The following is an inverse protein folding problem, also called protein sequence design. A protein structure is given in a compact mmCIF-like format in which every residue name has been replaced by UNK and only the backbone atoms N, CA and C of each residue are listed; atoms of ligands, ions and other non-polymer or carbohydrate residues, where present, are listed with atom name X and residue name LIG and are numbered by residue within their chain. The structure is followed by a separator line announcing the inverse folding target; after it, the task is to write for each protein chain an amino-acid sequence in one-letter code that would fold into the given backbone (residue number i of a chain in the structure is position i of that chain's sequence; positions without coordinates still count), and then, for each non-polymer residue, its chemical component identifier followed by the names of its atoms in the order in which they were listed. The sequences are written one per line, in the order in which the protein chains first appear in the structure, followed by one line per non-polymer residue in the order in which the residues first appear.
data_IF_329794872518
#
_entry.id   IF_329794872518
#
_cell.length_a   1.000
_cell.length_b   1.000
_cell.length_c   1.000
_cell.angle_alpha   90.00
_cell.angle_beta   90.00
_cell.angle_gamma   90.00
#
_symmetry.space_group_name_H-M   'P 1'
#
loop_
_entity.id
_entity.type
_entity.pdbx_description
1 polymer ?
#
# COMPACT_ATOMS: atom_id res chain seq x y z
N UNK A 1 -6.99 -1.32 7.66
CA UNK A 1 -5.90 -2.46 7.34
C UNK A 1 -6.12 -3.08 5.66
N UNK A 2 -7.60 -3.43 4.85
CA UNK A 2 -8.27 -3.61 4.12
C UNK A 2 -7.81 -2.55 3.23
N UNK A 3 -8.54 -1.23 3.17
CA UNK A 3 -7.89 0.17 2.36
C UNK A 3 -6.05 0.21 2.13
N UNK A 4 -5.20 -0.30 3.14
CA UNK A 4 -4.22 -0.06 3.20
C UNK A 4 -3.19 -0.71 2.43
N UNK A 5 -4.15 -2.61 2.54
CA UNK A 5 -3.77 -3.09 1.69
C UNK A 5 -4.37 -2.98 -0.31
N UNK A 6 -5.23 -2.28 -0.43
CA UNK A 6 -5.79 -1.47 -1.86
C UNK A 6 -5.23 -0.63 -2.30
N UNK A 7 -4.47 0.16 -1.11
CA UNK A 7 -3.60 1.38 -1.60
C UNK A 7 -2.40 0.93 -1.83
N UNK A 8 -1.75 -0.12 -1.49
CA UNK A 8 -0.54 -0.84 -1.80
C UNK A 8 -1.01 -1.54 -3.26
N UNK A 9 -1.90 -2.12 -3.43
CA UNK A 9 -2.51 -2.66 -4.70
C UNK A 9 -2.43 -1.64 -5.86
N UNK A 10 -2.97 -0.59 -5.72
CA UNK A 10 -2.71 0.38 -6.48
C UNK A 10 -1.41 1.18 -7.03
N UNK A 11 -0.55 1.76 -5.76
CA UNK A 11 0.72 2.18 -6.10
C UNK A 11 1.56 0.91 -6.75
N UNK A 12 1.53 -0.41 -6.01
CA UNK A 12 2.13 -1.76 -7.24
C UNK A 12 1.60 -1.91 -8.58
N UNK A 13 0.74 -1.54 -8.81
CA UNK A 13 -0.28 -1.86 -10.04
C UNK A 13 -1.13 -3.26 -9.86
N UNK A 14 -1.51 -3.39 -8.63
CA UNK A 14 -1.61 -5.11 -9.16
C UNK A 14 -3.22 -5.21 -8.38
N UNK A 15 -3.75 -3.68 -7.87
CA UNK A 15 -5.18 -3.40 -8.02
C UNK A 15 -5.92 -4.57 -9.15
N UNK A 16 -7.04 -5.05 -8.91
CA UNK A 16 -7.92 -5.68 -9.98
C UNK A 16 -8.92 -5.14 -9.97
N UNK A 17 -9.88 -4.15 -9.58
CA UNK A 17 -10.56 -3.22 -9.90
C UNK A 17 -11.20 -3.12 -10.91
N UNK A 18 -11.89 -3.19 -11.90
CA UNK A 18 -11.66 -2.88 -13.47
C UNK A 18 -12.25 -1.70 -13.46
N UNK A 19 -13.27 -1.14 -12.50
CA UNK A 19 -14.23 0.10 -12.94
C UNK A 19 -15.87 -0.18 -13.14
N UNK A 20 -16.74 0.06 -12.21
CA UNK A 20 -17.82 0.15 -12.46
C UNK A 20 -18.69 0.21 -13.81
N UNK A 21 -18.20 2.05 -13.97
CA UNK A 21 -18.85 2.62 -15.39
C UNK A 21 -17.54 2.73 -16.20
N UNK A 22 -18.18 2.90 -17.37
CA UNK A 22 -17.22 3.73 -18.10
C UNK A 22 -16.09 5.60 -16.84
N UNK A 23 -17.02 6.22 -16.74
CA UNK A 23 -16.12 7.05 -15.70
C UNK A 23 -15.25 6.57 -14.95
N UNK A 24 -15.66 5.81 -14.10
CA UNK A 24 -14.67 4.80 -13.33
C UNK A 24 -13.13 4.21 -14.24
N UNK A 25 -13.75 3.50 -14.91
CA UNK A 25 -12.45 3.07 -15.79
C UNK A 25 -11.44 4.08 -16.36
N UNK A 26 -12.59 5.37 -17.17
CA UNK A 26 -11.12 6.63 -17.24
C UNK A 26 -10.57 6.80 -16.27
N UNK A 27 -10.85 7.42 -14.86
CA UNK A 27 -10.43 7.44 -14.00
C UNK A 27 -9.20 7.08 -13.53
N UNK A 28 -9.61 5.38 -13.48
CA UNK A 28 -8.49 4.51 -13.22
C UNK A 28 -7.40 4.21 -13.86
N UNK A 29 -7.58 4.48 -15.60
CA UNK A 29 -7.10 4.65 -16.58
C UNK A 29 -5.64 5.96 -16.35
N UNK A 30 -6.40 6.93 -16.12
CA UNK A 30 -5.68 8.10 -15.78
C UNK A 30 -4.77 8.40 -14.33
N UNK A 31 -5.31 7.79 -13.20
CA UNK A 31 -4.48 7.02 -12.29
C UNK A 31 -3.24 6.25 -13.10
N UNK A 32 -3.70 5.41 -12.93
CA UNK A 32 -2.65 4.26 -13.59
C UNK A 32 -1.11 4.95 -14.40
N UNK A 33 -1.88 5.97 -15.57
CA UNK A 33 -1.01 6.33 -15.96
C UNK A 33 -0.08 7.38 -15.61
N UNK A 34 -0.72 7.98 -14.37
CA UNK A 34 0.06 9.19 -13.60
C UNK A 34 0.88 8.47 -12.72
N UNK A 35 0.85 7.48 -12.23
CA UNK A 35 1.70 6.48 -11.38
C UNK A 35 2.84 5.71 -12.37
N UNK A 36 2.44 5.36 -13.17
CA UNK A 36 3.91 4.87 -14.02
C UNK A 36 4.27 5.70 -14.60
N UNK A 37 4.31 7.53 -15.24
CA UNK A 37 5.02 8.48 -15.40
C UNK A 37 5.87 9.02 -14.19
N UNK A 38 5.27 8.93 -12.99
CA UNK A 38 5.92 8.91 -11.39
C UNK A 38 7.18 7.98 -11.47
N UNK A 39 6.96 6.67 -11.34
CA UNK A 39 7.74 5.43 -10.97
C UNK A 39 8.74 5.89 -11.91
N UNK A 40 8.75 5.71 -13.40
CA UNK A 40 9.45 5.90 -14.71
C UNK A 40 10.20 7.62 -13.88
N UNK A 41 10.00 7.99 -13.65
CA UNK A 41 10.56 8.99 -13.30
C UNK A 41 11.37 9.13 -12.23
N UNK A 42 11.19 8.11 -11.24
CA UNK A 42 11.93 7.82 -10.23
C UNK A 42 12.96 6.99 -10.58
N UNK A 43 12.48 6.16 -11.56
CA UNK A 43 13.51 4.85 -12.16
C UNK A 43 14.84 5.71 -12.94
N UNK A 44 14.24 6.90 -13.76
CA UNK A 44 15.28 7.17 -14.45
C UNK A 44 15.99 8.17 -13.71
N UNK A 45 15.45 9.34 -12.58
CA UNK A 45 16.74 9.95 -11.82
C UNK A 45 17.86 9.26 -11.33
N UNK A 46 17.63 7.78 -11.04
CA UNK A 46 18.84 7.06 -10.65
C UNK A 46 19.21 6.21 -11.34
N UNK A 47 20.85 6.19 -11.53
CA UNK A 47 21.03 5.35 -12.40
C UNK A 47 21.44 3.82 -11.72
N UNK A 48 21.64 3.41 -10.73
CA UNK A 48 21.46 2.07 -10.40
C UNK A 48 20.19 1.52 -10.49
N UNK A 49 19.00 2.50 -10.56
CA UNK A 49 17.69 1.51 -10.89
C UNK A 49 17.59 1.21 -12.39
N UNK A 50 18.01 1.91 -13.05
CA UNK A 50 17.66 1.91 -14.94
C UNK A 50 17.26 -0.15 -15.24
N UNK A 51 18.75 -0.61 -14.42
CA UNK A 51 18.29 -2.14 -15.17
C UNK A 51 17.06 -3.00 -14.18
N UNK A 52 16.20 -2.21 -13.12
CA UNK A 52 14.75 -2.91 -12.68
C UNK A 52 13.65 -2.43 -13.63
N UNK A 53 13.14 -3.69 -13.72
CA UNK A 53 11.51 -3.65 -14.15
C UNK A 53 11.23 -2.59 -13.48
N UNK A 54 10.02 -1.83 -13.76
CA UNK A 54 9.26 -0.70 -13.44
C UNK A 54 8.53 -1.38 -12.48
N UNK A 55 7.79 -2.76 -12.41
CA UNK A 55 7.23 -3.22 -11.16
C UNK A 55 8.24 -3.77 -9.88
N UNK A 56 9.19 -3.82 -10.20
CA UNK A 56 10.19 -4.03 -9.22
C UNK A 56 10.61 -2.46 -8.13
N UNK A 57 11.09 -1.61 -8.79
CA UNK A 57 10.80 -0.10 -8.34
C UNK A 57 9.72 0.12 -7.54
N UNK A 58 8.05 -0.01 -7.69
CA UNK A 58 7.27 0.15 -7.03
C UNK A 58 7.12 -1.00 -5.76
N UNK A 59 7.34 -1.77 -6.29
CA UNK A 59 7.72 -3.17 -4.48
C UNK A 59 8.39 -2.10 -3.78
N UNK A 60 9.74 -2.00 -4.27
CA UNK A 60 10.71 -1.63 -3.33
C UNK A 60 9.83 -0.07 -2.68
N UNK A 61 9.24 0.62 -3.52
CA UNK A 61 9.13 2.57 -3.05
C UNK A 61 7.76 1.47 -2.01
N UNK A 62 7.32 1.01 -2.01
CA UNK A 62 6.42 0.37 -1.46
C UNK A 62 6.85 -0.65 0.14
N UNK A 63 7.91 -1.23 -0.08
CA UNK A 63 8.05 -1.83 1.17
C UNK A 63 8.85 -0.48 1.77
N UNK A 64 9.71 0.23 1.67
CA UNK A 64 9.90 1.45 1.84
C UNK A 64 9.36 2.16 2.65
N UNK A 65 7.94 2.74 1.98
CA UNK A 65 7.12 3.76 2.29
C UNK A 65 6.16 2.92 2.56
N UNK A 66 5.99 1.63 3.49
CA UNK A 66 4.74 1.43 3.83
C UNK A 66 4.33 1.86 5.17
N UNK A 67 5.24 2.17 6.01
CA UNK A 67 5.10 2.52 7.53
C UNK A 67 4.57 3.90 7.49
N UNK A 68 4.92 4.60 7.05
CA UNK A 68 4.51 6.42 6.48
C UNK A 68 3.09 6.64 5.81
N UNK A 69 2.70 5.49 5.03
CA UNK A 69 1.47 5.00 4.63
C UNK A 69 0.29 4.85 5.47
N UNK A 70 0.75 3.91 6.28
CA UNK A 70 0.44 3.34 7.77
C UNK A 70 0.00 4.72 8.37
N UNK A 71 0.73 4.69 8.84
CA UNK A 71 1.20 6.64 9.87
C UNK A 71 -0.19 7.28 9.56
N UNK A 72 -0.01 7.84 7.96
CA UNK A 72 -0.75 8.96 7.27
C UNK A 72 -2.43 8.28 7.58
N UNK A 73 -2.50 7.01 6.81
CA UNK A 73 -4.16 6.08 6.96
C UNK A 73 -4.42 6.36 8.03
N UNK A 74 -3.90 5.83 9.34
CA UNK A 74 -4.39 5.74 11.19
C UNK A 74 -4.50 7.08 12.10
N UNK A 75 -3.91 8.16 11.26
CA UNK A 75 -3.98 9.71 11.65
C UNK A 75 -5.07 9.84 12.77
N UNK A 76 -6.48 9.86 12.06
CA UNK A 76 -8.07 10.11 12.20
C UNK A 76 -8.38 9.04 13.13
N UNK A 77 -7.72 7.94 12.81
CA UNK A 77 -7.94 6.68 14.03
C UNK A 77 -7.97 7.20 15.40
N UNK A 78 -9.16 6.72 16.55
CA UNK A 78 -9.66 6.82 18.14
C UNK A 78 -8.74 6.33 18.98
N UNK A 79 -8.12 6.82 19.77
CA UNK A 79 -7.39 6.36 20.44
C UNK A 79 -7.41 4.41 21.20
N UNK A 80 -9.30 4.23 21.22
CA UNK A 80 -9.71 3.29 22.00
C UNK A 80 -9.47 1.98 20.68
N UNK A 81 -9.37 2.61 18.77
CA UNK A 81 -9.41 1.61 18.09
C UNK A 81 -8.03 1.17 18.41
N UNK A 82 -7.78 -0.70 18.04
CA UNK A 82 -6.52 -1.51 17.79
C UNK A 82 -7.15 -2.12 16.87
N UNK A 83 -5.69 -2.88 16.62
CA UNK A 83 -5.66 -3.89 15.08
C UNK A 83 -5.53 -5.11 15.90
N UNK A 84 -5.45 -6.50 15.67
CA UNK A 84 -5.73 -7.66 16.09
C UNK A 84 -5.30 -8.31 15.25
N UNK A 85 -4.26 -9.34 15.42
CA UNK A 85 -3.81 -10.42 14.39
C UNK A 85 -4.07 -12.11 15.52
N UNK A 86 -4.15 -12.63 14.67
CA UNK A 86 -4.43 -14.38 15.41
C UNK A 86 -3.31 -14.80 15.20
N UNK A 87 -2.36 -15.25 15.84
CA UNK A 87 -0.99 -15.99 14.98
C UNK A 87 -0.49 -17.43 16.04
N UNK A 88 0.43 -18.09 15.22
CA UNK A 88 0.52 -19.44 16.19
C UNK A 88 1.09 -19.53 17.69
N UNK A 89 1.67 -18.22 17.80
CA UNK A 89 1.95 -17.68 19.35
C UNK A 89 0.82 -17.29 20.03
N UNK A 90 -0.50 -16.76 19.68
CA UNK A 90 -1.41 -16.29 20.81
C UNK A 90 -1.89 -14.96 19.54
N UNK A 91 -2.75 -14.23 20.24
CA UNK A 91 -3.32 -13.13 19.87
C UNK A 91 -2.03 -11.59 19.83
N UNK A 92 -2.34 -11.13 19.03
CA UNK A 92 -1.64 -10.00 19.06
C UNK A 92 -1.70 -8.72 19.11
N UNK A 93 -1.68 -7.40 19.28
CA UNK A 93 -2.30 -6.34 19.82
C UNK A 93 -1.71 -5.26 19.48
N UNK A 94 -2.34 -4.42 18.16
CA UNK A 94 -1.59 -2.73 18.04
C UNK A 94 -1.72 -2.46 19.50
N UNK A 95 -1.11 -1.45 19.69
CA UNK A 95 -1.19 -0.32 20.67
C UNK A 95 -2.37 0.90 20.11
N UNK A 96 -2.76 1.49 20.52
CA UNK A 96 -3.57 2.90 20.10
C UNK A 96 -3.75 3.28 19.04
N UNK A 97 -4.74 3.97 18.60
CA UNK A 97 -5.07 4.73 17.22
C UNK A 97 -4.93 3.18 15.82
N UNK A 98 -4.68 1.99 16.74
CA UNK A 98 -4.05 0.88 15.42
C UNK A 98 -2.99 1.14 14.85
N UNK A 99 -2.25 1.59 15.86
CA UNK A 99 -0.38 1.20 16.04
C UNK A 99 -0.18 3.01 15.00
N UNK A 100 -0.84 3.57 15.17
CA UNK A 100 -0.19 4.90 15.00
C UNK A 100 1.20 5.36 14.94
N UNK A 101 1.76 5.24 16.25
CA UNK A 101 2.68 5.83 16.82
C UNK A 101 3.75 4.50 17.24
N UNK A 102 3.72 3.32 16.73
CA UNK A 102 4.46 2.25 16.24
C UNK A 102 4.97 1.87 14.65
N UNK A 103 6.31 1.63 14.79
CA UNK A 103 6.95 2.03 13.70
C UNK A 103 6.77 0.71 12.82
N UNK A 104 6.16 0.18 12.89
CA UNK A 104 5.78 -1.16 11.76
C UNK A 104 4.27 -1.27 11.72
N UNK A 105 3.88 -1.35 10.54
CA UNK A 105 2.32 -2.04 10.12
C UNK A 105 2.20 -3.63 11.00
N UNK A 106 1.90 -3.90 12.21
CA UNK A 106 1.17 -5.02 12.39
C UNK A 106 0.46 -6.34 11.05
N UNK A 107 -0.42 -5.04 10.47
CA UNK A 107 -0.81 -5.94 9.73
C UNK A 107 0.06 -6.55 7.98
N UNK A 108 0.16 -7.60 7.28
CA UNK A 108 0.14 -7.98 5.77
C UNK A 108 -0.62 -8.05 5.09
N UNK A 109 -1.34 -7.66 5.03
CA UNK A 109 -2.88 -7.72 4.02
C UNK A 109 -1.83 -7.17 2.75
N UNK A 110 -1.82 -5.95 2.71
CA UNK A 110 -0.60 -5.37 1.74
C UNK A 110 -0.25 -6.74 1.15
N UNK A 111 0.54 -7.75 1.32
CA UNK A 111 1.32 -8.96 0.75
C UNK A 111 0.65 -10.26 0.64
N UNK A 112 -1.02 -10.05 0.98
CA UNK A 112 -1.93 -11.13 0.53
C UNK A 112 -2.32 -10.88 -0.97
N UNK A 113 -2.48 -11.32 -1.81
CA UNK A 113 -3.13 -11.45 -3.22
C UNK A 113 -4.51 -10.93 -2.45
N UNK A 114 -5.11 -10.12 -3.58
CA UNK A 114 -6.80 -9.34 -3.50
C UNK A 114 -7.88 -10.05 -3.85
N UNK A 115 -7.85 -11.06 -4.48
CA UNK A 115 -8.57 -11.77 -4.52
C UNK A 115 -9.06 -12.93 -3.29
N UNK A 116 -8.46 -13.02 -2.24
CA UNK A 116 -8.57 -13.97 -1.10
C UNK A 116 -9.26 -13.34 -0.37
#
# INVERSE_FOLDING_TARGET
ARSFADIGGIVRGKDLFLGNNDNDKIKKGKLRGNLEKIFEKIKTSNTNMNTLSLDKVREYWWALNREDVWKALTCSAQNNEVYFINSEGGIKFSERKCGHDENAPLTNLDYVPQYL
#
